data_IF_795929099865
#
_entry.id   IF_795929099865
#
_cell.length_a   1.000
_cell.length_b   1.000
_cell.length_c   1.000
_cell.angle_alpha   90.00
_cell.angle_beta   90.00
_cell.angle_gamma   90.00
#
_symmetry.space_group_name_H-M   'P 1'
#
loop_
_entity.id
_entity.type
_entity.pdbx_description
1 polymer ?
#
# COMPACT_ATOMS: atom_id res chain seq x y z
N UNK A 1 -25.96 -11.98 -21.01
CA UNK A 1 -25.46 -12.11 -22.24
C UNK A 1 -24.16 -11.06 -22.68
N UNK A 2 -22.45 -11.74 -22.17
CA UNK A 2 -21.43 -11.22 -21.96
C UNK A 2 -21.12 -10.99 -23.45
N UNK A 3 -22.03 -10.31 -24.68
CA UNK A 3 -21.56 -10.81 -26.07
C UNK A 3 -20.42 -9.18 -26.46
N UNK A 4 -19.72 -8.63 -25.69
CA UNK A 4 -18.66 -7.28 -26.03
C UNK A 4 -17.73 -6.96 -25.09
N UNK A 5 -17.37 -8.23 -24.52
CA UNK A 5 -15.81 -8.02 -23.62
C UNK A 5 -14.84 -7.83 -23.97
N UNK A 6 -13.87 -6.67 -24.18
CA UNK A 6 -12.52 -6.63 -24.35
C UNK A 6 -12.08 -7.71 -24.33
N UNK A 7 -10.96 -7.78 -25.28
CA UNK A 7 -10.03 -8.53 -24.58
C UNK A 7 -8.99 -8.73 -23.64
N UNK A 8 -9.04 -7.47 -23.04
CA UNK A 8 -8.36 -7.47 -21.89
C UNK A 8 -9.38 -8.14 -20.60
N UNK A 9 -10.60 -7.10 -20.61
CA UNK A 9 -11.63 -7.74 -19.87
C UNK A 9 -11.50 -9.28 -19.96
N UNK A 10 -11.28 -9.94 -21.23
CA UNK A 10 -11.73 -11.68 -21.12
C UNK A 10 -10.42 -12.32 -20.97
N UNK A 11 -9.12 -11.60 -20.69
CA UNK A 11 -8.10 -11.96 -19.86
C UNK A 11 -8.25 -11.90 -18.36
N UNK A 12 -8.08 -10.66 -17.48
CA UNK A 12 -8.75 -10.55 -16.94
C UNK A 12 -9.83 -11.22 -16.12
N UNK A 13 -10.94 -11.49 -16.36
CA UNK A 13 -11.62 -12.56 -16.30
C UNK A 13 -11.00 -14.19 -15.87
N UNK A 14 -10.16 -14.41 -16.78
CA UNK A 14 -9.73 -15.85 -17.27
C UNK A 14 -8.64 -15.85 -15.78
N UNK A 15 -7.65 -15.00 -15.45
CA UNK A 15 -6.33 -15.28 -15.21
C UNK A 15 -6.06 -14.77 -13.42
N UNK A 16 -6.92 -13.73 -13.66
CA UNK A 16 -6.86 -12.81 -12.33
C UNK A 16 -8.11 -12.89 -11.38
N UNK A 17 -7.52 -13.09 -10.33
CA UNK A 17 -8.57 -13.62 -8.88
C UNK A 17 -8.95 -12.32 -8.02
N UNK A 18 -10.10 -11.29 -8.30
CA UNK A 18 -10.19 -9.90 -7.64
C UNK A 18 -10.28 -10.18 -5.87
N UNK A 19 -9.86 -9.56 -5.32
CA UNK A 19 -9.85 -9.30 -3.56
C UNK A 19 -10.84 -8.38 -3.37
N UNK A 20 -11.73 -8.13 -2.44
CA UNK A 20 -12.45 -7.97 -1.91
C UNK A 20 -13.74 -7.97 -3.20
N UNK A 21 -13.78 -9.09 -3.56
CA UNK A 21 -14.93 -9.10 -4.84
C UNK A 21 -15.65 -10.18 -4.99
N UNK A 22 -17.08 -10.25 -5.27
CA UNK A 22 -17.55 -11.85 -5.73
C UNK A 22 -17.24 -12.08 -7.49
N UNK A 23 -16.25 -13.31 -7.47
CA UNK A 23 -16.45 -13.13 -8.80
C UNK A 23 -17.44 -13.78 -9.69
N UNK A 24 -18.27 -14.27 -9.24
CA UNK A 24 -19.87 -14.59 -10.02
C UNK A 24 -20.08 -13.39 -10.52
N UNK A 25 -20.09 -12.00 -9.67
CA UNK A 25 -21.02 -11.30 -10.22
C UNK A 25 -20.25 -10.24 -11.21
N UNK A 26 -18.88 -10.60 -11.82
CA UNK A 26 -18.55 -10.21 -12.97
C UNK A 26 -18.89 -10.78 -14.29
N UNK A 27 -19.52 -12.21 -13.85
CA UNK A 27 -20.35 -12.54 -15.03
C UNK A 27 -21.45 -11.68 -15.67
N UNK A 28 -22.38 -10.76 -15.07
CA UNK A 28 -22.77 -9.93 -15.19
C UNK A 28 -22.41 -7.96 -15.21
N UNK A 29 -21.72 -8.04 -14.75
CA UNK A 29 -20.95 -7.00 -14.46
C UNK A 29 -19.41 -6.97 -14.21
N UNK A 30 -18.79 -7.31 -16.02
CA UNK A 30 -17.62 -7.18 -16.12
C UNK A 30 -16.64 -5.99 -15.43
N UNK A 31 -15.57 -6.13 -15.07
CA UNK A 31 -14.27 -5.27 -14.41
C UNK A 31 -14.19 -4.33 -15.30
N UNK A 32 -14.34 -2.32 -14.75
CA UNK A 32 -13.73 -1.59 -15.79
C UNK A 32 -12.27 -1.77 -16.57
N UNK A 33 -12.08 -1.66 -17.20
CA UNK A 33 -10.40 -1.81 -17.94
C UNK A 33 -9.93 -0.30 -17.94
N UNK A 34 -9.10 0.17 -16.97
CA UNK A 34 -8.32 1.46 -16.78
C UNK A 34 -7.51 1.53 -17.56
N UNK A 35 -7.31 2.62 -18.45
CA UNK A 35 -5.81 2.74 -19.10
C UNK A 35 -4.97 3.85 -18.61
N UNK A 36 -5.62 4.80 -17.86
CA UNK A 36 -5.15 6.09 -17.84
C UNK A 36 -4.88 6.36 -16.37
N UNK A 37 -4.32 7.12 -15.35
CA UNK A 37 -4.99 8.52 -14.45
C UNK A 37 -4.39 9.31 -14.62
N UNK A 38 -5.32 10.21 -13.89
CA UNK A 38 -5.17 12.12 -14.56
C UNK A 38 -5.57 13.45 -13.15
N UNK A 39 -4.85 13.40 -12.48
CA UNK A 39 -5.37 13.91 -11.37
C UNK A 39 -6.54 13.06 -9.80
N UNK A 40 -7.46 13.48 -10.62
CA UNK A 40 -8.82 12.88 -9.47
C UNK A 40 -9.46 11.87 -10.39
N UNK A 41 -8.96 12.14 -11.47
CA UNK A 41 -9.25 10.66 -12.62
C UNK A 41 -9.07 9.77 -12.62
N UNK A 42 -10.22 8.50 -13.03
CA UNK A 42 -9.75 7.55 -13.87
C UNK A 42 -10.14 7.94 -14.67
N UNK A 43 -9.56 7.08 -16.47
CA UNK A 43 -9.86 6.79 -17.72
C UNK A 43 -9.97 5.37 -18.44
N UNK A 44 -11.10 4.85 -18.94
CA UNK A 44 -11.18 3.71 -18.88
C UNK A 44 -10.76 3.44 -20.65
N UNK A 45 -10.81 2.25 -21.07
CA UNK A 45 -10.72 2.12 -22.41
C UNK A 45 -10.86 2.57 -23.23
N UNK A 46 -12.40 3.23 -23.22
CA UNK A 46 -13.46 3.59 -23.91
C UNK A 46 -13.13 5.11 -23.86
N UNK A 47 -12.39 5.69 -22.79
CA UNK A 47 -12.30 7.21 -22.65
C UNK A 47 -12.87 7.88 -21.87
N UNK A 48 -14.12 7.41 -21.12
CA UNK A 48 -14.69 7.72 -20.14
C UNK A 48 -13.88 8.26 -18.77
N UNK A 49 -14.30 8.73 -18.27
CA UNK A 49 -13.52 9.31 -16.98
C UNK A 49 -14.40 9.15 -15.76
N UNK A 50 -13.87 8.60 -14.97
CA UNK A 50 -14.38 8.19 -13.30
C UNK A 50 -13.97 9.35 -12.56
N UNK A 51 -14.06 9.70 -11.33
CA UNK A 51 -13.55 11.01 -10.63
C UNK A 51 -13.68 9.26 -9.15
N UNK A 52 -11.89 9.73 -8.90
CA UNK A 52 -11.68 8.56 -7.74
C UNK A 52 -11.58 8.86 -6.38
N UNK A 53 -12.89 9.29 -5.86
CA UNK A 53 -13.08 9.49 -4.65
C UNK A 53 -13.12 8.85 -3.56
N UNK A 54 -12.23 7.47 -3.63
CA UNK A 54 -11.38 6.97 -2.55
C UNK A 54 -9.99 6.70 -2.62
N UNK A 55 -9.48 7.33 -3.56
CA UNK A 55 -8.09 7.53 -3.74
C UNK A 55 -7.62 6.58 -4.10
N UNK A 56 -8.17 5.23 -5.18
CA UNK A 56 -7.47 3.96 -5.33
C UNK A 56 -6.93 2.85 -3.47
N UNK A 57 -8.51 3.34 -2.84
CA UNK A 57 -7.51 2.66 -1.28
C UNK A 57 -6.76 3.38 -0.64
N UNK A 58 -6.92 4.95 -0.68
CA UNK A 58 -6.27 5.86 -0.15
C UNK A 58 -4.59 5.83 -0.57
N UNK A 59 -4.18 5.14 -1.67
CA UNK A 59 -3.13 5.08 -1.75
C UNK A 59 -2.74 6.35 -2.52
N UNK A 60 -3.57 7.03 -3.28
CA UNK A 60 -3.26 8.51 -4.69
C UNK A 60 -3.46 9.77 -3.39
N UNK A 61 -2.88 9.64 -2.82
CA UNK A 61 -3.52 10.95 -1.36
C UNK A 61 -2.78 12.19 -2.76
N UNK A 62 -2.23 12.10 -3.44
CA UNK A 62 -1.66 13.66 -4.35
C UNK A 62 -2.29 13.67 -5.80
N UNK A 63 -3.14 12.86 -6.13
CA UNK A 63 -3.81 12.16 -7.18
C UNK A 63 -3.06 11.62 -7.94
N UNK A 64 -3.42 10.84 -9.17
CA UNK A 64 -3.03 10.24 -10.03
C UNK A 64 -1.64 11.03 -11.23
N UNK A 65 -1.12 10.08 -11.28
CA UNK A 65 0.13 10.32 -12.50
C UNK A 65 0.75 12.06 -11.67
N UNK A 66 1.00 12.14 -10.70
CA UNK A 66 1.51 13.04 -10.36
C UNK A 66 2.78 13.50 -10.72
N UNK A 67 3.36 14.44 -11.27
CA UNK A 67 4.38 14.39 -12.05
C UNK A 67 5.51 14.85 -11.20
N UNK A 68 5.41 15.65 -10.23
CA UNK A 68 6.50 15.60 -9.08
C UNK A 68 7.23 14.70 -8.36
N UNK A 69 6.10 13.51 -8.23
CA UNK A 69 6.46 11.95 -7.16
C UNK A 69 6.74 11.06 -8.46
N UNK A 70 6.45 10.92 -9.66
CA UNK A 70 6.74 10.16 -10.70
C UNK A 70 8.30 11.02 -11.22
N UNK A 71 8.56 11.88 -11.13
CA UNK A 71 9.62 12.22 -11.47
C UNK A 71 10.87 11.83 -10.33
N UNK A 72 10.60 11.67 -8.86
CA UNK A 72 11.54 11.09 -8.27
C UNK A 72 11.51 9.63 -7.68
N UNK A 73 10.36 8.89 -8.85
CA UNK A 73 10.58 7.90 -8.32
C UNK A 73 11.72 7.50 -10.10
N UNK A 74 11.55 7.99 -10.70
CA UNK A 74 12.13 7.90 -12.21
C UNK A 74 13.94 7.59 -11.85
N UNK A 75 13.82 9.01 -11.37
CA UNK A 75 15.37 9.17 -11.08
C UNK A 75 15.97 8.30 -9.77
N UNK A 76 15.21 8.01 -8.80
CA UNK A 76 15.61 6.70 -7.49
C UNK A 76 15.36 5.47 -8.50
N UNK A 77 14.56 5.02 -9.33
CA UNK A 77 14.79 3.77 -9.92
C UNK A 77 16.10 3.61 -11.36
N UNK A 78 16.88 4.95 -11.66
CA UNK A 78 18.00 4.94 -12.29
C UNK A 78 18.89 4.92 -11.25
N UNK A 79 19.02 5.12 -10.28
CA UNK A 79 19.78 5.32 -9.31
C UNK A 79 20.32 3.92 -8.11
N UNK A 80 19.19 3.51 -7.95
CA UNK A 80 19.37 1.99 -7.16
C UNK A 80 17.80 1.66 -6.94
N UNK A 81 17.23 1.20 -7.24
CA UNK A 81 15.75 0.82 -7.09
C UNK A 81 15.90 -0.24 -5.74
N UNK A 82 16.79 -0.49 -5.38
CA UNK A 82 16.71 -1.92 -4.03
C UNK A 82 18.12 -1.84 -3.49
N UNK A 83 17.76 -2.36 -2.07
CA UNK A 83 19.29 -2.54 -1.32
C UNK A 83 18.35 -3.07 0.02
N UNK A 84 18.81 -4.14 0.38
CA UNK A 84 18.85 -5.03 1.29
C UNK A 84 19.49 -3.98 3.10
N UNK A 85 18.52 -4.05 4.06
CA UNK A 85 18.60 -2.96 4.70
C UNK A 85 19.44 -4.16 6.14
N UNK A 86 19.93 -5.33 5.57
CA UNK A 86 20.85 -5.90 6.77
C UNK A 86 22.71 -5.41 6.53
N UNK A 87 22.53 -4.64 6.95
CA UNK A 87 24.56 -4.18 7.26
C UNK A 87 24.38 -2.68 6.10
N UNK A 88 23.32 -2.45 5.28
CA UNK A 88 23.28 -1.52 4.17
C UNK A 88 22.42 -0.20 4.76
N UNK A 89 23.29 1.31 4.71
CA UNK A 89 22.16 2.21 5.00
C UNK A 89 21.68 2.85 3.10
N UNK A 90 20.92 3.19 3.44
CA UNK A 90 19.79 3.73 2.34
C UNK A 90 19.45 5.19 2.42
N UNK A 91 20.30 6.08 1.79
CA UNK A 91 20.07 7.77 2.22
C UNK A 91 18.23 7.58 1.97
N UNK A 92 17.67 8.07 1.08
CA UNK A 92 15.67 8.18 0.69
C UNK A 92 15.16 7.51 2.72
N UNK A 93 15.68 6.43 2.78
CA UNK A 93 15.25 6.03 4.06
C UNK A 93 15.43 6.51 5.32
N UNK A 94 16.68 7.13 5.47
CA UNK A 94 17.62 7.81 6.43
C UNK A 94 16.94 9.08 6.78
N UNK A 95 16.82 9.65 5.50
CA UNK A 95 15.92 11.03 5.06
C UNK A 95 14.90 11.54 5.55
N UNK A 96 14.21 10.10 5.38
CA UNK A 96 12.53 9.96 5.42
C UNK A 96 12.41 9.70 7.05
N UNK A 97 13.21 9.10 7.73
CA UNK A 97 13.43 8.62 9.30
C UNK A 97 13.60 10.31 9.91
N UNK A 98 14.60 10.82 9.41
CA UNK A 98 14.22 12.29 10.20
C UNK A 98 13.43 13.50 9.79
N UNK A 99 12.92 13.18 8.66
CA UNK A 99 11.91 14.39 8.77
C UNK A 99 10.42 13.97 9.59
N UNK A 100 10.09 12.44 9.69
CA UNK A 100 9.37 12.26 10.70
C UNK A 100 9.19 12.51 11.78
N UNK A 101 11.04 12.47 12.37
CA UNK A 101 10.99 12.88 13.74
C UNK A 101 10.55 14.30 13.99
N UNK A 102 10.20 15.25 13.07
CA UNK A 102 10.03 16.78 13.23
C UNK A 102 9.10 16.51 13.03
N UNK A 103 7.81 15.89 12.63
CA UNK A 103 6.37 15.60 12.70
C UNK A 103 5.70 14.89 13.84
N UNK A 104 6.53 13.80 14.58
CA UNK A 104 6.03 12.90 15.36
C UNK A 104 6.45 13.11 16.97
N UNK A 105 5.76 12.70 17.56
CA UNK A 105 5.82 12.97 19.22
C UNK A 105 7.29 12.70 19.59
N UNK A 106 7.82 13.43 20.33
CA UNK A 106 8.47 13.71 21.12
C UNK A 106 9.10 11.73 21.66
N UNK A 107 10.58 11.13 21.33
CA UNK A 107 10.92 10.29 22.10
C UNK A 107 10.50 8.91 21.22
N UNK A 108 9.74 8.86 19.75
CA UNK A 108 9.52 8.10 18.41
C UNK A 108 11.05 8.65 17.39
N UNK A 109 12.03 7.98 17.61
CA UNK A 109 12.90 8.15 17.02
C UNK A 109 14.08 7.38 16.06
N UNK A 110 13.53 6.09 16.01
CA UNK A 110 13.57 4.77 15.46
C UNK A 110 12.41 4.22 14.70
N UNK A 111 12.30 3.75 13.51
CA UNK A 111 11.68 3.02 12.40
C UNK A 111 12.15 1.70 12.10
N UNK A 112 11.27 0.81 11.91
CA UNK A 112 10.86 -0.24 11.29
C UNK A 112 10.15 -0.20 10.00
N UNK A 113 11.21 -0.45 8.80
CA UNK A 113 9.45 -0.43 7.76
C UNK A 113 9.25 -1.62 7.21
N UNK A 114 7.74 -1.62 7.10
CA UNK A 114 6.66 -2.72 6.68
C UNK A 114 6.16 -2.81 5.20
N UNK A 115 5.85 -3.72 4.59
CA UNK A 115 5.15 -3.30 3.05
C UNK A 115 3.72 -3.56 3.39
N UNK A 116 2.84 -3.49 4.65
CA UNK A 116 1.66 -3.14 4.86
C UNK A 116 1.24 -2.88 6.14
N UNK A 117 0.16 -2.42 6.57
CA UNK A 117 -0.49 -2.07 7.77
C UNK A 117 -0.66 -3.70 8.69
N UNK A 118 -1.25 -4.89 8.37
CA UNK A 118 -1.32 -6.34 9.17
C UNK A 118 0.54 -6.56 9.73
N UNK A 119 1.12 -6.66 8.54
CA UNK A 119 2.84 -6.65 8.61
C UNK A 119 3.33 -5.88 9.83
N UNK A 120 2.92 -4.55 9.93
CA UNK A 120 3.45 -3.62 11.16
C UNK A 120 2.99 -4.37 12.06
N UNK A 121 1.50 -4.50 12.49
CA UNK A 121 1.15 -4.78 13.73
C UNK A 121 1.83 -6.00 13.96
N UNK A 122 1.34 -7.22 13.06
CA UNK A 122 2.34 -8.13 14.08
C UNK A 122 3.95 -8.12 13.95
N UNK A 123 4.61 -6.76 13.34
CA UNK A 123 6.04 -7.04 14.12
C UNK A 123 5.86 -6.05 15.33
N UNK A 124 4.71 -5.42 15.93
CA UNK A 124 4.93 -4.79 16.63
C UNK A 124 4.69 -5.58 18.32
N UNK A 125 3.56 -6.29 17.66
CA UNK A 125 3.04 -7.59 18.80
C UNK A 125 4.32 -8.13 19.35
N UNK A 126 5.68 -8.67 18.46
CA UNK A 126 6.26 -9.31 18.60
C UNK A 126 7.38 -8.99 19.03
N UNK A 127 7.71 -7.32 18.61
CA UNK A 127 8.79 -6.43 19.69
C UNK A 127 8.12 -6.45 21.08
N UNK A 128 7.07 -5.85 21.21
CA UNK A 128 6.83 -5.78 22.57
C UNK A 128 6.35 -7.02 23.43
N UNK A 129 6.08 -8.66 23.00
CA UNK A 129 6.52 -9.38 23.85
C UNK A 129 7.88 -9.26 23.78
N UNK A 130 9.02 -10.07 23.04
CA UNK A 130 10.00 -9.47 23.28
C UNK A 130 10.71 -8.55 24.22
N UNK A 131 10.54 -7.30 23.98
CA UNK A 131 10.83 -6.60 24.91
C UNK A 131 10.49 -6.57 26.26
N UNK A 132 8.98 -7.25 26.64
CA UNK A 132 8.57 -7.82 28.24
C UNK A 132 9.82 -8.93 28.24
N UNK A 133 10.07 -9.64 27.64
CA UNK A 133 10.33 -11.12 27.80
C UNK A 133 11.83 -10.95 28.75
N UNK A 134 12.87 -9.97 27.79
CA UNK A 134 14.14 -9.33 27.66
C UNK A 134 14.22 -8.44 28.85
N UNK A 135 13.09 -7.27 29.11
CA UNK A 135 13.37 -6.38 30.52
C UNK A 135 12.68 -7.22 31.78
N UNK A 136 13.02 -8.44 32.02
CA UNK A 136 12.12 -9.30 33.44
C UNK A 136 10.51 -9.10 33.64
N UNK A 137 9.95 -9.51 32.78
CA UNK A 137 8.31 -9.46 32.56
C UNK A 137 7.99 -10.47 32.15
N UNK A 138 8.28 -11.69 32.00
CA UNK A 138 8.24 -12.60 30.97
C UNK A 138 6.76 -13.03 31.32
N UNK A 139 5.67 -12.69 32.29
CA UNK A 139 4.54 -13.27 32.35
C UNK A 139 3.87 -12.48 31.50
N UNK A 140 4.39 -11.43 31.22
CA UNK A 140 3.38 -10.05 30.21
C UNK A 140 3.51 -10.88 28.53
N UNK A 141 2.28 -11.65 28.66
CA UNK A 141 1.97 -13.04 27.35
C UNK A 141 0.64 -12.48 26.54
N UNK A 142 0.04 -11.58 27.05
CA UNK A 142 -1.52 -11.33 26.75
C UNK A 142 -1.59 -9.79 25.88
N UNK A 143 -2.18 -9.53 24.96
CA UNK A 143 -2.86 -8.57 24.17
C UNK A 143 -4.34 -8.42 24.57
N UNK A 144 -4.53 -6.86 25.36
CA UNK A 144 -5.98 -6.80 24.90
C UNK A 144 -6.20 -5.64 23.33
N UNK A 145 -7.38 -6.08 22.91
CA UNK A 145 -8.21 -5.66 21.47
C UNK A 145 -9.27 -4.98 21.71
N UNK A 146 -9.54 -4.35 21.14
CA UNK A 146 -11.51 -3.78 20.71
C UNK A 146 -11.96 -4.51 20.08
N UNK A 147 -13.59 -5.27 20.45
CA UNK A 147 -13.93 -5.89 19.72
C UNK A 147 -14.30 -5.18 18.39
N UNK A 148 -14.73 -5.84 17.08
CA UNK A 148 -14.81 -5.25 15.68
C UNK A 148 -13.88 -4.09 15.64
N UNK A 149 -12.39 -4.78 16.35
CA UNK A 149 -11.32 -3.44 15.82
C UNK A 149 -10.94 -4.19 14.20
N UNK A 150 -10.28 -3.23 13.74
CA UNK A 150 -9.80 -3.60 12.33
C UNK A 150 -8.64 -4.82 12.24
#
# INVERSE_FOLDING_TARGET
>A
MINNLSELQKKDLKYVFHPCAQMKDFEKNPPLVIKKGDGLYLIDENGNRYMDCISSWWVNLFGHCNKRINKVITEQVNTLEHIIFANFAHEPAAELCEELTKVLPKGINKFLFSDNGSSCIEMALKLSFQYHLQTGNPQKTKFISLENAY
#
